data_IF_843225979524
#
_entry.id   IF_843225979524
#
_cell.length_a   1.000
_cell.length_b   1.000
_cell.length_c   1.000
_cell.angle_alpha   90.00
_cell.angle_beta   90.00
_cell.angle_gamma   90.00
#
_symmetry.space_group_name_H-M   'P 1'
#
loop_
_entity.id
_entity.type
_entity.pdbx_description
1 polymer ?
#
# COMPACT_ATOMS: atom_id res chain seq x y z
N UNK A 1 2.62 -9.41 31.36
CA UNK A 1 2.03 -9.02 32.41
C UNK A 1 0.68 -9.08 31.75
N UNK A 2 -0.20 -10.17 32.07
CA UNK A 2 -1.48 -10.60 31.77
C UNK A 2 -2.78 -9.30 32.12
N UNK A 3 -3.39 -9.27 31.13
CA UNK A 3 -4.36 -7.95 30.96
C UNK A 3 -5.61 -8.81 31.97
N UNK A 4 -6.31 -7.64 32.58
CA UNK A 4 -7.24 -7.67 33.69
C UNK A 4 -8.37 -8.25 32.93
N UNK A 5 -9.43 -8.68 34.03
CA UNK A 5 -10.89 -9.13 33.08
C UNK A 5 -11.30 -8.03 32.69
N UNK A 6 -11.67 -6.58 32.89
CA UNK A 6 -12.13 -5.98 32.65
C UNK A 6 -11.48 -5.39 31.54
N UNK A 7 -10.26 -4.94 31.01
CA UNK A 7 -9.36 -5.05 29.81
C UNK A 7 -9.42 -5.64 28.73
N UNK A 8 -9.26 -7.04 28.94
CA UNK A 8 -9.78 -8.06 28.42
C UNK A 8 -11.18 -7.86 27.48
N UNK A 9 -12.30 -7.47 28.09
CA UNK A 9 -13.62 -7.67 27.90
C UNK A 9 -13.70 -6.11 26.92
N UNK A 10 -12.96 -5.04 26.99
CA UNK A 10 -13.18 -3.69 26.77
C UNK A 10 -12.18 -3.91 25.24
N UNK A 11 -10.97 -4.72 24.77
CA UNK A 11 -9.79 -5.26 23.99
C UNK A 11 -11.37 -5.89 22.62
N UNK A 12 -11.94 -6.67 23.49
CA UNK A 12 -12.73 -7.83 22.70
C UNK A 12 -13.93 -7.42 22.04
N UNK A 13 -14.35 -5.96 22.97
CA UNK A 13 -15.71 -5.23 22.37
C UNK A 13 -14.91 -4.54 21.34
N UNK A 14 -14.06 -3.69 21.39
CA UNK A 14 -13.49 -3.00 20.56
C UNK A 14 -13.10 -3.14 18.87
N UNK A 15 -12.87 -4.37 19.02
CA UNK A 15 -12.48 -5.32 18.13
C UNK A 15 -13.74 -6.22 17.51
N UNK A 16 -14.20 -6.20 17.95
CA UNK A 16 -15.44 -6.54 17.18
C UNK A 16 -16.69 -5.64 16.89
N UNK A 17 -16.51 -4.34 17.85
CA UNK A 17 -17.00 -3.32 16.90
C UNK A 17 -16.41 -3.05 16.17
N UNK A 18 -15.08 -2.83 15.48
CA UNK A 18 -14.49 -2.51 14.89
C UNK A 18 -14.46 -3.58 13.30
N UNK A 19 -14.34 -4.87 13.50
CA UNK A 19 -14.75 -5.89 12.33
C UNK A 19 -16.60 -5.78 12.15
N UNK A 20 -17.17 -5.58 13.04
CA UNK A 20 -18.74 -5.26 12.43
C UNK A 20 -18.87 -4.22 11.35
N UNK A 21 -18.14 -3.20 11.76
CA UNK A 21 -17.85 -2.13 11.14
C UNK A 21 -17.13 -2.28 9.63
N UNK A 22 -16.09 -2.55 10.08
CA UNK A 22 -15.45 -3.20 8.69
C UNK A 22 -16.06 -3.91 7.66
N UNK A 23 -16.27 -4.96 8.13
CA UNK A 23 -16.82 -5.73 7.30
C UNK A 23 -18.34 -5.68 6.37
N UNK A 24 -18.74 -4.98 7.61
CA UNK A 24 -20.53 -4.23 7.01
C UNK A 24 -20.46 -3.10 6.19
N UNK A 25 -19.51 -2.43 6.55
CA UNK A 25 -19.25 -1.08 5.06
C UNK A 25 -18.61 -1.94 3.96
N UNK A 26 -17.53 -2.64 3.90
CA UNK A 26 -16.52 -3.44 3.25
C UNK A 26 -17.83 -4.17 2.14
N UNK A 27 -18.53 -4.97 2.89
CA UNK A 27 -19.90 -5.73 2.32
C UNK A 27 -20.60 -4.39 0.99
N UNK A 28 -21.13 -3.64 2.01
CA UNK A 28 -21.80 -2.49 1.65
C UNK A 28 -21.34 -2.03 0.38
N UNK A 29 -20.30 -1.49 0.13
CA UNK A 29 -19.40 -0.90 -1.18
C UNK A 29 -18.93 -2.22 -2.01
N UNK A 30 -18.91 -3.48 -1.69
CA UNK A 30 -19.00 -4.67 -2.37
C UNK A 30 -20.22 -5.09 -3.63
N UNK A 31 -21.61 -4.39 -2.83
CA UNK A 31 -22.79 -4.48 -3.38
C UNK A 31 -22.73 -3.34 -4.59
N UNK A 32 -22.19 -2.10 -4.19
CA UNK A 32 -22.22 -1.25 -4.61
C UNK A 32 -21.15 -1.12 -6.16
N UNK A 33 -20.47 -2.61 -6.40
CA UNK A 33 -19.34 -2.68 -6.88
C UNK A 33 -18.38 -1.70 -6.57
N UNK A 34 -17.77 -1.47 -5.23
CA UNK A 34 -16.96 -0.35 -5.12
C UNK A 34 -16.05 -1.45 -4.21
N UNK A 35 -14.76 -1.60 -4.15
CA UNK A 35 -13.68 -2.47 -3.50
C UNK A 35 -13.99 -2.02 -2.14
N UNK A 36 -13.84 -3.26 -1.43
CA UNK A 36 -14.31 -3.47 0.32
C UNK A 36 -13.04 -2.77 0.90
N UNK A 37 -11.85 -2.52 0.50
CA UNK A 37 -11.08 -1.25 1.32
C UNK A 37 -11.78 -0.55 1.60
N UNK A 38 -12.27 0.23 0.59
CA UNK A 38 -12.65 2.01 0.83
C UNK A 38 -13.90 1.80 1.89
N UNK A 39 -14.91 0.54 1.64
CA UNK A 39 -15.67 0.67 2.61
C UNK A 39 -15.29 0.35 4.19
N UNK A 40 -14.04 -0.68 4.59
CA UNK A 40 -13.27 -0.93 5.84
C UNK A 40 -13.34 0.39 6.07
N UNK A 41 -12.38 0.98 5.09
CA UNK A 41 -11.89 2.65 5.72
C UNK A 41 -13.02 3.53 6.22
N UNK A 42 -14.02 3.44 5.43
CA UNK A 42 -14.90 4.42 5.91
C UNK A 42 -15.61 3.79 7.16
N UNK A 43 -15.80 2.39 7.27
CA UNK A 43 -16.49 1.75 8.57
C UNK A 43 -15.75 2.39 9.94
N UNK A 44 -14.31 2.15 9.78
CA UNK A 44 -13.29 2.76 10.31
C UNK A 44 -13.59 4.49 11.26
N UNK A 45 -13.81 5.55 9.59
CA UNK A 45 -14.05 6.54 9.51
C UNK A 45 -15.63 7.11 10.75
N UNK A 46 -17.01 5.77 10.72
CA UNK A 46 -17.95 6.36 11.41
C UNK A 46 -17.50 6.02 12.72
N UNK A 47 -16.29 5.25 12.90
CA UNK A 47 -16.64 5.00 14.55
C UNK A 47 -15.35 5.88 14.76
N UNK A 48 -14.60 6.54 13.90
CA UNK A 48 -13.28 8.00 14.31
C UNK A 48 -14.10 9.40 14.87
N UNK A 49 -13.38 10.34 15.82
CA UNK A 49 -13.34 11.38 15.61
C UNK A 49 -14.21 12.49 14.89
N UNK A 50 -14.30 12.34 13.62
CA UNK A 50 -15.49 12.76 12.43
C UNK A 50 -16.95 12.57 12.69
N UNK A 51 -17.24 11.04 13.23
CA UNK A 51 -18.35 10.86 13.07
C UNK A 51 -18.63 10.65 14.56
N UNK A 52 -18.43 9.30 15.04
CA UNK A 52 -18.91 8.82 16.35
C UNK A 52 -18.14 9.55 17.28
N UNK A 53 -16.69 10.94 17.15
CA UNK A 53 -16.17 11.69 18.48
C UNK A 53 -17.36 12.88 17.96
N UNK A 54 -17.76 13.10 16.83
CA UNK A 54 -18.64 14.27 17.31
C UNK A 54 -20.06 14.08 17.60
N UNK A 55 -20.69 13.07 17.72
CA UNK A 55 -21.62 12.96 18.14
C UNK A 55 -21.61 12.65 19.22
N UNK A 56 -20.72 11.12 19.83
CA UNK A 56 -20.62 10.83 21.02
C UNK A 56 -19.58 10.74 21.39
N UNK A 57 -18.45 11.76 22.08
CA UNK A 57 -17.58 11.71 22.36
C UNK A 57 -17.24 11.22 23.32
N UNK A 58 -17.97 10.71 24.38
CA UNK A 58 -18.04 9.74 25.54
C UNK A 58 -17.77 8.15 25.24
N UNK A 59 -18.61 7.76 24.08
CA UNK A 59 -18.94 6.18 23.46
C UNK A 59 -17.53 6.27 22.46
N UNK A 60 -16.85 7.02 21.92
CA UNK A 60 -15.46 6.94 20.94
C UNK A 60 -14.15 6.98 21.90
N UNK A 61 -14.19 7.49 23.20
CA UNK A 61 -12.95 7.54 23.93
C UNK A 61 -13.17 6.43 24.62
N UNK A 62 -14.20 5.75 25.19
CA UNK A 62 -14.45 4.84 25.99
C UNK A 62 -13.85 3.17 24.93
N UNK A 63 -14.65 3.33 23.73
CA UNK A 63 -14.25 2.63 22.81
C UNK A 63 -12.74 2.58 22.62
N UNK A 64 -12.14 3.77 21.89
CA UNK A 64 -11.29 3.73 21.30
C UNK A 64 -10.10 4.55 22.31
N UNK A 65 -9.78 4.01 23.39
CA UNK A 65 -8.97 5.14 24.06
C UNK A 65 -7.55 5.41 23.99
N UNK A 66 -6.96 6.38 23.65
CA UNK A 66 -5.61 6.80 23.29
C UNK A 66 -4.34 6.58 24.30
N UNK A 67 -4.79 5.95 24.68
CA UNK A 67 -3.65 5.42 25.84
C UNK A 67 -4.08 3.78 26.82
N UNK A 68 -2.80 3.38 27.58
CA UNK A 68 -3.47 2.15 28.13
C UNK A 68 -4.06 0.82 27.18
N UNK A 69 -4.26 -0.32 28.43
CA UNK A 69 -4.02 -1.84 27.55
C UNK A 69 -4.85 -2.03 25.77
N UNK A 70 -6.23 -1.71 26.03
CA UNK A 70 -6.66 -1.24 24.69
C UNK A 70 -6.03 -0.66 23.51
N UNK A 71 -5.47 0.41 23.61
CA UNK A 71 -4.54 1.12 22.63
C UNK A 71 -3.54 0.21 22.15
N UNK A 72 -2.44 -0.63 23.37
CA UNK A 72 -1.61 -1.33 23.10
C UNK A 72 -1.75 -2.47 22.31
N UNK A 73 -3.13 -2.94 22.57
CA UNK A 73 -3.62 -4.18 21.54
C UNK A 73 -4.47 -3.80 20.13
N UNK A 74 -4.63 -2.37 19.94
CA UNK A 74 -5.20 -2.35 18.50
C UNK A 74 -4.03 -1.50 17.77
N UNK A 75 -2.57 -1.00 18.91
CA UNK A 75 -1.67 -0.53 18.24
C UNK A 75 -0.63 -1.63 17.50
N UNK A 76 -0.85 -3.23 18.30
CA UNK A 76 -0.39 -4.27 17.95
C UNK A 76 -0.99 -4.89 16.70
N UNK A 77 -1.97 -4.52 16.62
CA UNK A 77 -3.20 -5.45 15.61
C UNK A 77 -2.83 -4.72 14.20
N UNK A 78 -2.62 -3.26 14.23
CA UNK A 78 -2.42 -2.38 13.34
C UNK A 78 -0.98 -2.87 12.46
N UNK A 79 -0.26 -3.16 13.45
CA UNK A 79 1.01 -3.03 12.97
C UNK A 79 0.70 -4.71 12.36
N UNK A 80 0.35 -5.62 13.02
CA UNK A 80 0.35 -7.45 12.55
C UNK A 80 -0.07 -7.21 11.16
N UNK A 81 -1.68 -6.10 10.84
CA UNK A 81 -2.49 -6.24 9.56
C UNK A 81 -0.96 -5.41 8.38
N UNK A 82 -0.56 -4.89 8.94
CA UNK A 82 0.28 -4.23 7.80
C UNK A 82 1.62 -5.10 7.49
N UNK A 83 1.97 -6.04 8.11
CA UNK A 83 2.83 -6.84 7.82
C UNK A 83 2.19 -7.51 7.09
N UNK A 84 1.06 -8.44 7.79
CA UNK A 84 0.35 -9.10 6.91
C UNK A 84 0.20 -9.11 5.03
N UNK A 85 -0.82 -7.67 5.38
CA UNK A 85 -1.10 -7.18 4.30
C UNK A 85 0.27 -6.76 3.11
N UNK A 86 1.35 -6.25 3.73
CA UNK A 86 2.63 -6.04 2.72
C UNK A 86 3.27 -7.65 2.32
N UNK A 87 2.72 -8.37 2.96
CA UNK A 87 3.22 -10.17 2.83
C UNK A 87 2.32 -10.65 1.69
N UNK A 88 1.35 -10.41 1.63
CA UNK A 88 0.27 -10.74 0.82
C UNK A 88 0.56 -10.62 -0.39
N UNK A 89 0.62 -8.18 -0.91
CA UNK A 89 0.69 -7.86 -1.38
C UNK A 89 2.65 -8.41 -2.22
N UNK A 90 2.91 -8.37 -1.64
CA UNK A 90 4.54 -9.07 -2.13
C UNK A 90 4.19 -10.83 -2.98
N UNK A 91 3.39 -11.49 -2.37
CA UNK A 91 2.98 -12.57 -3.02
C UNK A 91 2.36 -12.47 -3.91
N UNK A 92 1.50 -11.82 -4.47
CA UNK A 92 0.89 -11.00 -5.81
C UNK A 92 1.65 -11.09 -6.85
N UNK A 93 3.01 -9.94 -6.46
CA UNK A 93 3.74 -9.73 -7.52
C UNK A 93 4.03 -10.38 -8.50
N UNK A 94 4.40 -11.63 -8.40
CA UNK A 94 4.33 -12.67 -9.77
C UNK A 94 3.38 -12.96 -10.52
N UNK A 95 2.03 -12.52 -10.65
CA UNK A 95 1.58 -12.83 -11.68
C UNK A 95 1.64 -12.03 -12.92
N UNK A 96 2.09 -10.92 -12.16
CA UNK A 96 2.01 -9.49 -13.33
C UNK A 96 2.88 -9.53 -14.39
N UNK A 97 4.15 -10.14 -14.36
CA UNK A 97 4.95 -9.85 -15.42
C UNK A 97 4.39 -10.81 -16.86
N UNK A 98 4.12 -10.25 -17.72
CA UNK A 98 4.23 -10.89 -19.22
C UNK A 98 5.35 -10.14 -20.27
N UNK A 99 5.68 -10.69 -20.85
CA UNK A 99 7.48 -10.42 -21.89
C UNK A 99 6.70 -9.30 -22.94
N UNK A 100 5.89 -9.66 -23.43
CA UNK A 100 5.16 -8.97 -24.46
C UNK A 100 4.67 -7.28 -24.42
N UNK A 101 4.55 -7.25 -23.11
CA UNK A 101 3.78 -5.87 -22.99
C UNK A 101 4.93 -4.82 -22.35
N UNK A 102 6.41 -5.33 -22.29
CA UNK A 102 7.45 -4.40 -21.63
C UNK A 102 7.89 -3.14 -22.42
N UNK A 103 7.17 -3.05 -23.62
CA UNK A 103 7.41 -1.89 -24.02
C UNK A 103 6.50 -0.38 -23.80
N UNK A 104 5.21 -0.97 -24.06
CA UNK A 104 3.97 0.03 -22.86
C UNK A 104 4.14 0.44 -21.57
N UNK A 105 4.53 -1.03 -20.85
CA UNK A 105 4.87 -1.15 -19.44
C UNK A 105 5.99 -0.29 -19.09
N UNK A 106 7.25 -0.74 -19.95
CA UNK A 106 8.31 0.40 -19.50
C UNK A 106 7.75 1.90 -19.75
N UNK A 107 7.60 2.52 -20.82
CA UNK A 107 6.90 3.84 -21.28
C UNK A 107 5.90 4.34 -19.95
N UNK A 108 5.15 3.82 -19.50
CA UNK A 108 4.11 4.34 -18.81
C UNK A 108 4.77 4.17 -17.66
N UNK A 109 5.51 3.35 -17.43
CA UNK A 109 6.36 3.30 -15.82
C UNK A 109 7.01 4.35 -15.82
N UNK A 110 8.29 4.94 -16.60
CA UNK A 110 8.90 6.36 -16.55
C UNK A 110 8.58 7.57 -17.01
N UNK A 111 7.38 7.21 -17.76
CA UNK A 111 6.56 9.35 -18.29
C UNK A 111 5.65 9.16 -16.45
N UNK A 112 4.97 8.18 -16.36
CA UNK A 112 3.60 7.83 -14.83
C UNK A 112 4.05 8.24 -13.41
N UNK A 113 5.39 7.77 -13.62
CA UNK A 113 5.99 7.65 -12.11
C UNK A 113 7.05 8.39 -11.89
N UNK A 114 7.73 8.56 -12.79
CA UNK A 114 8.68 10.27 -12.85
C UNK A 114 7.95 11.42 -13.24
N UNK A 115 7.84 11.44 -13.44
CA UNK A 115 6.98 12.41 -14.24
C UNK A 115 5.88 13.44 -13.13
N UNK A 116 4.96 12.50 -12.24
CA UNK A 116 4.52 12.88 -11.17
C UNK A 116 5.57 13.14 -9.94
N UNK A 117 6.10 12.31 -9.52
CA UNK A 117 7.54 12.68 -8.86
C UNK A 117 8.11 14.00 -8.59
N UNK A 118 8.57 14.31 -10.04
CA UNK A 118 9.24 14.93 -10.63
C UNK A 118 7.92 16.66 -9.92
N UNK A 119 7.02 16.45 -10.57
CA UNK A 119 6.18 17.47 -10.59
C UNK A 119 5.69 18.13 -9.08
N UNK A 120 5.33 16.49 -8.00
CA UNK A 120 5.83 16.31 -6.71
C UNK A 120 6.23 17.33 -5.86
N UNK A 121 7.74 16.88 -6.43
CA UNK A 121 9.22 17.87 -5.63
C UNK A 121 8.92 19.35 -6.11
N UNK A 122 8.85 19.22 -7.42
CA UNK A 122 8.44 21.03 -7.96
C UNK A 122 7.71 21.81 -6.92
N UNK A 123 6.61 20.93 -6.99
CA UNK A 123 4.82 21.99 -6.52
C UNK A 123 5.45 21.93 -5.05
N UNK A 124 6.43 21.56 -4.32
CA UNK A 124 6.71 21.28 -2.52
C UNK A 124 7.15 22.58 -2.56
N UNK A 125 8.06 23.55 -3.76
CA UNK A 125 8.71 24.40 -3.50
C UNK A 125 7.98 25.48 -3.26
N UNK A 126 6.52 25.19 -3.54
CA UNK A 126 5.57 26.99 -3.80
C UNK A 126 4.93 26.32 -2.84
N UNK A 127 4.89 25.11 -1.74
CA UNK A 127 3.44 25.50 -0.55
C UNK A 127 4.42 25.69 0.63
N UNK A 128 4.01 25.82 1.73
CA UNK A 128 4.63 26.12 2.32
C UNK A 128 4.32 24.52 3.70
N UNK A 129 5.35 23.98 3.71
CA UNK A 129 5.39 22.57 3.72
C UNK A 129 5.53 22.21 5.29
N UNK A 130 5.83 23.47 6.57
CA UNK A 130 6.37 23.44 7.47
C UNK A 130 4.27 23.60 7.86
N UNK A 131 3.31 23.55 7.28
CA UNK A 131 1.76 23.11 7.68
C UNK A 131 1.69 21.45 7.92
N UNK A 132 2.26 21.05 7.12
CA UNK A 132 1.95 19.73 6.87
C UNK A 132 3.29 18.59 7.83
N UNK A 133 4.34 19.02 8.51
CA UNK A 133 5.10 18.07 9.09
C UNK A 133 4.57 17.61 10.19
N UNK A 134 4.78 16.14 10.64
CA UNK A 134 4.68 15.66 11.62
C UNK A 134 5.74 15.94 12.55
N UNK A 135 5.54 15.55 13.66
CA UNK A 135 6.99 15.84 14.96
C UNK A 135 8.02 15.32 14.98
N UNK A 136 8.30 14.43 13.98
CA UNK A 136 9.77 14.20 13.30
C UNK A 136 9.80 14.11 11.93
N UNK A 137 8.98 15.19 11.13
CA UNK A 137 9.32 15.32 9.73
C UNK A 137 10.20 16.40 9.86
N UNK A 138 11.02 16.22 8.84
CA UNK A 138 11.82 16.54 8.15
C UNK A 138 11.78 17.42 6.44
N UNK A 139 12.47 18.47 6.09
CA UNK A 139 12.11 18.46 4.78
C UNK A 139 12.55 17.19 3.79
N UNK A 140 13.55 16.33 3.74
CA UNK A 140 13.94 15.37 3.18
C UNK A 140 12.59 14.35 3.37
N UNK A 141 12.33 13.62 4.43
CA UNK A 141 11.48 13.11 4.23
C UNK A 141 10.15 13.06 4.20
N UNK A 142 10.15 14.24 4.13
CA UNK A 142 8.43 14.72 3.66
C UNK A 142 8.68 15.11 2.31
N UNK A 143 9.70 15.31 1.95
CA UNK A 143 9.31 15.66 0.08
C UNK A 143 9.11 14.39 -0.39
N UNK A 144 9.88 13.46 0.58
CA UNK A 144 9.81 11.96 -0.52
C UNK A 144 8.83 11.35 -0.37
N UNK A 145 7.95 11.74 0.59
CA UNK A 145 6.74 11.43 1.21
C UNK A 145 5.73 12.00 0.11
N UNK A 146 5.53 13.36 0.15
CA UNK A 146 4.62 13.79 -1.07
C UNK A 146 4.90 13.65 -2.25
N UNK A 147 6.35 13.82 -2.18
CA UNK A 147 6.57 13.16 -4.06
C UNK A 147 5.86 11.44 -4.35
N UNK A 148 6.11 10.72 -4.08
CA UNK A 148 5.89 9.77 -4.31
C UNK A 148 4.02 9.44 -4.02
N UNK A 149 3.72 10.26 -3.11
CA UNK A 149 2.19 10.08 -2.84
C UNK A 149 1.77 10.78 -4.47
N UNK A 150 2.07 11.14 -4.92
CA UNK A 150 2.02 11.57 -6.63
C UNK A 150 1.62 10.61 -7.68
N UNK A 151 2.66 9.87 -7.27
CA UNK A 151 3.39 8.65 -8.31
C UNK A 151 2.09 7.70 -8.27
N UNK A 152 1.85 7.43 -7.14
CA UNK A 152 1.79 5.64 -6.72
C UNK A 152 0.57 5.33 -7.57
N UNK A 153 0.23 4.10 -7.89
CA UNK A 153 -1.01 3.20 -8.06
C UNK A 153 -1.12 2.00 -7.21
N UNK A 154 -2.38 1.66 -6.96
CA UNK A 154 -2.84 0.69 -6.58
C UNK A 154 -3.26 -0.63 -7.20
N UNK A 155 -2.17 -1.88 -6.77
CA UNK A 155 -2.56 -3.15 -7.42
C UNK A 155 -3.94 -3.55 -7.15
N UNK A 156 -4.12 -3.67 -5.39
CA UNK A 156 -5.24 -4.46 -4.78
C UNK A 156 -6.62 -4.07 -5.73
N UNK A 157 -6.38 -2.92 -5.73
CA UNK A 157 -8.22 -1.82 -6.20
C UNK A 157 -8.44 -2.00 -7.32
N UNK A 158 -7.22 -1.97 -8.62
CA UNK A 158 -7.41 -2.34 -9.67
C UNK A 158 -7.41 -3.67 -10.23
N UNK A 159 -6.92 -4.17 -9.82
CA UNK A 159 -7.46 -6.01 -10.29
C UNK A 159 -8.42 -6.42 -9.42
N UNK A 160 -9.01 -5.60 -8.71
CA UNK A 160 -10.53 -6.15 -8.02
C UNK A 160 -11.67 -5.48 -8.84
N UNK A 161 -11.22 -4.52 -9.41
CA UNK A 161 -12.17 -3.66 -10.70
C UNK A 161 -12.36 -4.68 -11.66
N UNK A 162 -11.07 -4.95 -12.18
CA UNK A 162 -10.77 -5.79 -13.72
C UNK A 162 -11.20 -7.38 -13.36
N UNK A 163 -10.78 -7.77 -11.80
CA UNK A 163 -11.86 -9.20 -11.96
C UNK A 163 -13.04 -8.81 -12.14
N UNK A 164 -13.89 -7.87 -11.05
CA UNK A 164 -15.49 -7.53 -11.15
C UNK A 164 -16.14 -7.57 -12.53
N UNK A 165 -15.35 -6.78 -13.87
CA UNK A 165 -15.10 -6.62 -14.71
C UNK A 165 -15.22 -7.97 -15.99
N UNK A 166 -14.27 -8.62 -15.23
CA UNK A 166 -13.94 -10.01 -16.54
C UNK A 166 -12.87 -9.72 -17.13
N UNK A 167 -11.94 -8.83 -17.32
CA UNK A 167 -11.46 -8.39 -18.26
C UNK A 167 -10.09 -8.63 -17.30
N UNK A 168 -9.43 -9.35 -16.53
CA UNK A 168 -8.32 -9.17 -15.80
C UNK A 168 -7.36 -10.00 -16.68
N UNK A 169 -7.92 -11.11 -17.53
CA UNK A 169 -7.02 -11.86 -18.76
C UNK A 169 -6.58 -11.17 -19.93
N UNK A 170 -6.94 -9.67 -19.88
CA UNK A 170 -6.72 -8.38 -21.07
C UNK A 170 -5.36 -8.17 -20.78
N UNK A 171 -5.14 -7.94 -22.56
CA UNK A 171 -3.43 -7.19 -22.38
C UNK A 171 -3.60 -5.83 -21.63
N UNK A 172 -4.76 -5.08 -21.46
CA UNK A 172 -5.14 -3.70 -20.77
C UNK A 172 -4.65 -3.92 -19.23
N UNK A 173 -5.34 -5.02 -18.67
CA UNK A 173 -5.17 -5.50 -17.65
C UNK A 173 -3.32 -5.75 -16.97
N UNK A 174 -2.87 -6.85 -18.10
CA UNK A 174 -1.64 -7.04 -17.61
C UNK A 174 -0.50 -5.93 -18.38
N UNK A 175 -1.08 -4.77 -18.93
CA UNK A 175 0.20 -3.69 -18.47
C UNK A 175 -0.15 -3.04 -17.67
N UNK A 176 -1.45 -2.43 -16.80
CA UNK A 176 -1.71 -1.95 -15.75
C UNK A 176 -0.75 -2.74 -14.38
N UNK A 177 -1.31 -4.07 -14.19
CA UNK A 177 -0.96 -4.54 -13.50
C UNK A 177 0.59 -4.69 -12.95
N UNK A 178 1.48 -4.77 -14.31
CA UNK A 178 2.38 -4.92 -14.58
C UNK A 178 3.17 -3.35 -13.89
N UNK A 179 2.84 -2.42 -14.79
CA UNK A 179 3.37 -0.91 -14.22
C UNK A 179 3.01 -0.99 -12.83
N UNK A 180 1.80 -0.85 -11.94
CA UNK A 180 1.74 -0.59 -10.94
C UNK A 180 2.69 -2.22 -10.07
N UNK A 181 2.99 -2.95 -10.28
CA UNK A 181 3.90 -3.60 -9.39
C UNK A 181 4.99 -3.17 -9.50
N UNK A 182 5.57 -2.30 -10.45
CA UNK A 182 7.31 -1.50 -10.46
C UNK A 182 6.90 -0.57 -9.64
N UNK A 183 5.38 0.02 -9.64
CA UNK A 183 5.05 1.51 -9.01
C UNK A 183 5.45 0.79 -7.37
N UNK A 184 4.52 -0.05 -6.90
CA UNK A 184 4.78 -0.45 -5.68
C UNK A 184 5.94 -0.61 -5.17
N UNK A 185 6.94 -1.52 -5.82
CA UNK A 185 8.23 -1.74 -5.56
C UNK A 185 9.36 -0.34 -5.43
N UNK A 186 9.10 0.57 -6.38
CA UNK A 186 9.61 1.96 -6.14
C UNK A 186 8.77 2.36 -4.52
N UNK A 187 7.55 3.09 -4.77
CA UNK A 187 7.02 3.60 -3.33
C UNK A 187 7.65 3.14 -2.24
N UNK A 188 7.55 1.80 -1.96
CA UNK A 188 8.58 1.01 -0.64
C UNK A 188 9.88 1.38 -0.19
N UNK A 189 10.36 1.68 -1.61
CA UNK A 189 11.95 1.75 -1.78
C UNK A 189 11.81 3.02 -1.22
N UNK A 190 11.30 4.02 -1.83
CA UNK A 190 11.13 5.50 -1.61
C UNK A 190 10.77 5.81 -0.16
N UNK A 191 9.75 5.26 0.34
CA UNK A 191 9.28 5.09 1.65
C UNK A 191 9.89 4.66 2.80
N UNK A 192 10.98 3.36 2.86
CA UNK A 192 11.55 3.09 3.37
C UNK A 192 12.99 4.21 3.73
N UNK A 193 13.21 4.35 2.86
CA UNK A 193 14.19 5.36 2.52
C UNK A 193 13.97 6.65 3.30
N UNK A 194 12.69 7.41 3.16
CA UNK A 194 11.87 8.75 3.84
C UNK A 194 11.35 8.02 5.61
N UNK A 195 11.78 6.95 5.91
CA UNK A 195 11.11 6.48 7.19
C UNK A 195 12.69 6.25 7.82
N UNK A 196 13.93 6.01 7.26
CA UNK A 196 15.21 5.86 7.36
C UNK A 196 15.70 7.20 8.09
N UNK A 197 15.17 8.11 7.10
CA UNK A 197 15.93 9.40 7.57
C UNK A 197 15.11 10.26 8.81
N UNK A 198 13.94 10.04 8.62
CA UNK A 198 12.89 11.05 9.95
C UNK A 198 13.03 9.92 10.93
N UNK A 199 13.78 8.95 11.15
CA UNK A 199 13.93 8.05 12.20
C UNK A 199 15.13 8.13 13.21
N UNK A 200 16.07 8.96 12.81
CA UNK A 200 17.25 9.10 13.17
C UNK A 200 17.09 10.88 14.10
N UNK A 201 16.03 11.08 13.38
CA UNK A 201 15.67 12.43 14.57
C UNK A 201 15.35 12.04 15.75
N UNK A 202 15.03 10.67 16.01
CA UNK A 202 14.37 10.48 17.28
C UNK A 202 15.64 9.81 18.22
N UNK A 203 16.73 9.64 18.17
CA UNK A 203 17.75 9.21 18.87
C UNK A 203 17.72 7.68 19.18
N UNK A 204 16.72 7.18 18.77
CA UNK A 204 16.42 5.88 18.71
C UNK A 204 16.57 4.77 17.36
N UNK A 205 18.07 4.70 17.49
CA UNK A 205 19.04 3.96 16.06
C UNK A 205 18.78 2.44 17.03
N UNK A 206 18.03 2.06 16.49
CA UNK A 206 17.80 -0.09 16.75
C UNK A 206 19.01 -0.26 15.53
N UNK A 207 19.92 -1.32 15.71
CA UNK A 207 20.88 -1.41 14.62
C UNK A 207 21.87 -1.30 14.12
N UNK A 208 22.24 -0.94 12.62
CA UNK A 208 23.78 -0.72 12.53
C UNK A 208 24.03 0.62 12.34
N UNK A 209 22.68 1.45 12.11
CA UNK A 209 22.72 3.41 11.55
C UNK A 209 23.00 3.40 12.86
N UNK A 210 22.71 3.05 14.67
CA UNK A 210 22.84 3.49 15.75
C UNK A 210 24.77 3.06 15.75
N UNK A 211 25.21 2.18 15.64
CA UNK A 211 26.46 1.90 15.59
C UNK A 211 27.65 2.24 14.96
N UNK A 212 26.83 2.86 13.48
CA UNK A 212 27.55 3.80 12.83
C UNK A 212 27.90 5.59 13.28
N UNK A 213 26.62 5.62 13.81
CA UNK A 213 26.84 7.09 14.18
C UNK A 213 26.59 8.03 13.15
N UNK A 214 25.70 7.91 12.33
CA UNK A 214 25.49 9.04 11.39
C UNK A 214 24.50 10.25 11.68
N UNK A 215 24.72 11.05 11.45
CA UNK A 215 24.29 12.55 11.69
C UNK A 215 22.57 12.67 10.63
N UNK A 216 22.19 12.75 11.50
CA UNK A 216 20.40 12.69 10.91
C UNK A 216 20.51 13.57 9.59
N UNK A 217 19.52 13.39 8.79
CA UNK A 217 19.56 14.16 7.54
C UNK A 217 20.81 14.40 6.73
N UNK A 218 21.94 13.82 6.56
CA UNK A 218 23.01 14.17 6.37
C UNK A 218 23.59 13.04 5.01
N UNK A 219 23.81 13.70 3.81
CA UNK A 219 23.45 13.07 2.89
C UNK A 219 24.36 11.31 2.70
N UNK A 220 24.92 11.23 3.58
CA UNK A 220 25.23 9.92 4.33
C UNK A 220 24.44 8.81 4.47
N UNK A 221 23.27 9.74 5.61
CA UNK A 221 22.34 9.15 6.10
C UNK A 221 21.55 8.66 4.91
N UNK A 222 20.94 9.71 4.04
CA UNK A 222 20.20 8.96 2.75
C UNK A 222 20.82 7.89 1.86
N UNK A 223 22.22 8.74 1.57
CA UNK A 223 22.90 7.20 0.65
C UNK A 223 22.95 6.04 1.69
N UNK A 224 23.06 6.13 2.67
CA UNK A 224 22.87 4.50 3.44
C UNK A 224 21.90 3.93 3.32
N UNK A 225 20.50 4.19 4.00
CA UNK A 225 19.53 4.02 3.64
C UNK A 225 18.50 3.48 2.54
N UNK A 226 19.27 4.50 1.51
CA UNK A 226 19.11 3.75 -0.30
C UNK A 226 19.91 2.70 -0.64
N UNK A 227 20.91 2.77 -0.13
CA UNK A 227 21.84 1.78 -0.11
C UNK A 227 21.39 0.54 0.32
N UNK A 228 21.26 0.41 1.31
CA UNK A 228 20.96 -0.51 1.89
C UNK A 228 19.65 -1.19 2.12
N UNK A 229 18.16 -0.50 1.42
CA UNK A 229 17.16 -0.84 0.86
C UNK A 229 16.97 -1.05 -0.15
N UNK A 230 17.88 -0.49 -1.03
CA UNK A 230 17.89 -1.35 -2.64
C UNK A 230 18.63 -2.56 -2.81
N UNK A 231 19.84 -2.96 -1.44
CA UNK A 231 20.49 -3.54 -1.10
C UNK A 231 19.63 -5.22 -0.78
N UNK A 232 18.96 -4.47 0.27
CA UNK A 232 17.99 -5.47 0.61
C UNK A 232 17.21 -6.55 -0.61
N UNK A 233 16.34 -5.24 -1.57
CA UNK A 233 15.35 -6.18 -2.44
C UNK A 233 16.02 -6.73 -3.06
N UNK A 234 17.86 -6.36 -3.65
CA UNK A 234 18.42 -6.93 -4.46
C UNK A 234 19.22 -8.16 -3.98
N UNK A 235 19.24 -8.55 -2.74
CA UNK A 235 19.71 -9.25 -2.01
C UNK A 235 18.78 -10.50 -1.88
N UNK A 236 17.06 -9.94 -1.60
CA UNK A 236 16.17 -10.81 -1.53
C UNK A 236 15.85 -11.67 -2.89
N UNK A 237 15.56 -10.62 -4.19
CA UNK A 237 15.50 -10.93 -5.24
C UNK A 237 16.42 -12.08 -5.80
N UNK A 238 17.59 -12.04 -5.74
CA UNK A 238 18.95 -12.86 -6.02
C UNK A 238 19.09 -13.37 -5.41
N UNK A 239 19.49 -14.15 -3.77
CA UNK A 239 19.43 -14.73 -2.94
C UNK A 239 18.17 -15.66 -2.04
N UNK A 240 17.02 -15.18 -2.24
CA UNK A 240 15.90 -15.54 -1.16
C UNK A 240 15.42 -16.56 -1.75
N UNK A 241 14.85 -16.98 -3.02
CA UNK A 241 14.08 -18.26 -3.38
C UNK A 241 15.55 -19.44 -3.29
N UNK A 242 16.75 -18.52 -3.26
CA UNK A 242 17.85 -20.11 -2.97
C UNK A 242 17.72 -20.21 -1.62
N UNK A 243 18.05 -19.40 -0.89
CA UNK A 243 17.55 -19.29 0.84
C UNK A 243 16.70 -20.03 1.30
N UNK A 244 15.35 -19.98 0.49
CA UNK A 244 13.94 -20.37 1.17
C UNK A 244 14.18 -21.49 0.67
N UNK A 245 14.62 -22.02 -0.84
CA UNK A 245 14.54 -23.74 -1.21
C UNK A 245 15.73 -24.42 -0.11
N UNK A 246 16.76 -23.89 0.36
CA UNK A 246 17.70 -24.29 1.21
C UNK A 246 17.20 -24.99 2.40
N UNK A 247 16.53 -23.73 2.80
CA UNK A 247 16.21 -24.21 4.48
C UNK A 247 15.23 -24.76 4.53
N UNK A 248 14.06 -24.87 3.43
CA UNK A 248 13.03 -25.59 3.41
C UNK A 248 13.01 -27.12 3.36
N UNK A 249 14.40 -27.29 2.61
CA UNK A 249 14.65 -29.00 2.02
C UNK A 249 15.64 -29.32 3.45
N UNK A 250 16.21 -28.80 4.35
CA UNK A 250 16.68 -29.05 5.27
C UNK A 250 15.84 -30.09 6.68
N UNK A 251 16.24 -30.99 6.52
CA UNK A 251 16.06 -32.54 6.91
C UNK A 251 15.35 -32.15 8.67
N UNK A 252 16.06 -30.95 8.93
CA UNK A 252 15.58 -30.93 10.69
C UNK A 252 14.71 -29.92 10.68
N UNK A 253 14.71 -29.27 9.39
CA UNK A 253 12.93 -28.44 9.21
C UNK A 253 11.78 -29.16 9.81
N UNK A 254 11.46 -28.70 11.45
CA UNK A 254 10.23 -29.48 12.02
C UNK A 254 9.02 -28.13 11.78
N UNK A 255 9.52 -27.08 12.05
CA UNK A 255 8.10 -25.77 11.42
C UNK A 255 7.28 -26.58 10.11
N UNK A 256 8.40 -26.33 8.92
CA UNK A 256 8.12 -26.70 7.63
C UNK A 256 7.07 -27.90 7.68
N UNK A 257 7.60 -28.79 8.24
CA UNK A 257 6.92 -30.58 8.29
C UNK A 257 5.45 -30.35 8.66
N UNK A 258 5.50 -29.71 9.75
CA UNK A 258 4.64 -29.52 11.01
C UNK A 258 3.33 -28.43 10.29
N UNK A 259 3.75 -27.41 9.78
CA UNK A 259 2.80 -26.34 9.74
C UNK A 259 3.72 -25.56 8.66
N UNK A 260 3.80 -25.54 7.24
CA UNK A 260 4.25 -24.70 5.93
C UNK A 260 3.72 -23.67 6.09
N UNK A 261 2.55 -23.27 6.82
CA UNK A 261 2.01 -21.80 7.15
C UNK A 261 2.97 -20.97 8.12
N UNK A 262 3.19 -21.60 9.55
CA UNK A 262 4.01 -21.05 10.51
C UNK A 262 5.84 -21.18 10.00
N UNK A 263 5.97 -21.95 8.81
CA UNK A 263 7.43 -21.63 7.95
C UNK A 263 7.29 -20.12 7.60
N UNK A 264 6.21 -19.83 6.61
CA UNK A 264 5.82 -18.82 5.90
C UNK A 264 6.09 -17.44 7.18
N UNK A 265 5.40 -17.83 7.65
CA UNK A 265 5.43 -16.60 8.66
C UNK A 265 6.70 -16.17 9.50
N UNK A 266 7.19 -17.67 10.08
CA UNK A 266 8.66 -16.90 10.79
C UNK A 266 9.50 -16.67 9.38
N UNK A 267 9.81 -16.98 8.41
CA UNK A 267 10.44 -16.89 7.23
C UNK A 267 10.03 -15.51 7.31
N UNK A 268 8.59 -14.62 7.33
CA UNK A 268 8.24 -13.09 6.97
C UNK A 268 9.21 -12.33 7.86
N UNK A 269 8.58 -12.84 9.70
CA UNK A 269 8.97 -12.76 11.13
C UNK A 269 10.70 -12.25 10.61
N UNK A 270 11.75 -13.10 10.31
CA UNK A 270 13.30 -13.44 10.23
C UNK A 270 13.46 -12.34 9.34
N UNK A 271 12.48 -12.08 8.11
CA UNK A 271 12.94 -10.96 6.89
C UNK A 271 12.68 -9.62 7.30
N UNK A 272 11.48 -9.43 8.09
CA UNK A 272 11.32 -8.05 9.26
C UNK A 272 12.48 -7.81 9.97
N UNK A 273 12.29 -8.64 10.84
CA UNK A 273 14.23 -8.52 12.08
C UNK A 273 15.13 -8.28 11.27
N UNK A 274 15.43 -8.76 10.04
CA UNK A 274 17.03 -8.71 9.33
C UNK A 274 16.69 -7.11 8.76
N UNK A 275 15.79 -7.04 8.30
CA UNK A 275 15.36 -4.73 8.02
C UNK A 275 15.64 -4.00 9.34
N UNK A 276 14.99 -4.18 10.24
CA UNK A 276 15.34 -3.74 11.16
C UNK A 276 16.27 -3.32 11.79
N UNK A 277 17.05 -4.56 12.07
CA UNK A 277 18.51 -4.58 12.00
C UNK A 277 19.07 -3.47 10.74
N UNK A 278 19.41 -3.23 9.95
CA UNK A 278 19.49 -2.70 8.90
C UNK A 278 18.98 -0.71 9.28
N UNK A 279 18.41 -0.82 10.14
CA UNK A 279 17.56 0.61 9.91
C UNK A 279 16.09 0.07 8.84
N UNK A 280 15.79 -0.66 8.55
CA UNK A 280 14.86 -0.26 7.52
C UNK A 280 13.27 -0.85 8.31
N UNK A 281 12.40 -0.51 8.06
CA UNK A 281 11.18 -0.90 8.76
C UNK A 281 10.18 -1.98 8.21
N UNK A 282 10.23 -2.44 9.38
CA UNK A 282 9.77 -3.99 9.15
C UNK A 282 8.97 -4.65 8.02
N UNK A 283 7.74 -3.63 7.49
CA UNK A 283 6.94 -3.57 6.67
C UNK A 283 7.27 -3.96 5.14
N UNK A 284 8.55 -3.90 4.63
CA UNK A 284 9.35 -3.41 3.97
C UNK A 284 9.92 -5.28 4.03
N UNK A 285 10.37 -5.45 4.83
CA UNK A 285 10.66 -6.84 5.11
C UNK A 285 10.07 -7.96 4.78
N UNK A 286 8.48 -7.73 5.24
CA UNK A 286 7.14 -8.77 5.15
C UNK A 286 7.02 -8.78 3.39
N UNK A 287 6.81 -7.31 3.14
CA UNK A 287 7.29 -7.55 1.26
C UNK A 287 7.98 -8.20 0.55
N UNK A 288 9.30 -8.20 0.99
CA UNK A 288 10.26 -8.66 0.32
C UNK A 288 10.15 -10.09 0.21
N UNK A 289 9.88 -10.78 1.63
CA UNK A 289 9.58 -12.04 2.23
C UNK A 289 8.35 -12.71 1.17
N UNK A 290 7.37 -11.96 1.15
CA UNK A 290 6.09 -12.03 0.22
C UNK A 290 6.81 -12.18 -1.11
N UNK A 291 7.28 -11.65 -1.83
CA UNK A 291 7.81 -11.66 -3.34
C UNK A 291 8.94 -12.68 -3.47
N UNK A 292 9.46 -13.21 -2.19
CA UNK A 292 10.41 -14.77 -2.42
C UNK A 292 9.40 -15.83 -2.53
N UNK A 293 8.34 -16.00 -1.41
CA UNK A 293 7.61 -16.93 -1.40
C UNK A 293 6.78 -17.11 -2.60
N UNK A 294 6.32 -16.29 -3.40
CA UNK A 294 5.33 -15.83 -4.17
C UNK A 294 6.11 -16.58 -5.81
N UNK A 295 7.35 -16.33 -5.58
CA UNK A 295 8.57 -16.81 -6.62
C UNK A 295 8.91 -18.13 -6.31
N UNK A 296 8.15 -18.68 -5.35
CA UNK A 296 9.23 -19.87 -5.01
C UNK A 296 8.09 -20.98 -4.79
N UNK A 297 6.97 -20.83 -4.66
CA UNK A 297 5.63 -21.58 -4.23
C UNK A 297 4.83 -21.44 -5.43
N UNK A 298 4.94 -20.64 -5.92
CA UNK A 298 3.78 -19.90 -7.07
C UNK A 298 2.21 -20.82 -6.56
N UNK A 299 1.79 -20.77 -7.76
CA UNK A 299 0.04 -21.20 -7.16
C UNK A 299 -0.32 -22.54 -6.92
N UNK A 300 0.49 -23.44 -6.48
CA UNK A 300 0.49 -24.98 -5.68
C UNK A 300 0.66 -24.23 -4.35
N UNK A 301 0.51 -23.05 -3.43
CA UNK A 301 1.01 -22.45 -2.21
C UNK A 301 -0.54 -22.28 -1.87
N UNK A 302 -0.62 -23.63 -0.48
CA UNK A 302 -2.07 -23.87 0.24
C UNK A 302 -1.67 -22.87 1.22
N UNK A 303 -0.49 -22.66 1.64
CA UNK A 303 -0.46 -22.15 2.97
C UNK A 303 -0.23 -20.72 2.73
N UNK A 304 0.44 -20.06 1.28
CA UNK A 304 0.01 -18.63 1.21
C UNK A 304 -1.62 -18.28 0.63
N UNK A 305 -2.10 -19.13 0.56
CA UNK A 305 -3.73 -19.39 0.31
C UNK A 305 -4.50 -19.20 1.56
N UNK A 306 -4.19 -19.93 2.79
CA UNK A 306 -4.58 -19.86 4.12
C UNK A 306 -4.01 -19.15 4.73
N UNK A 307 -2.58 -18.48 4.70
CA UNK A 307 -2.44 -16.86 5.24
C UNK A 307 -3.23 -15.71 4.73
N UNK A 308 -3.51 -15.81 3.45
CA UNK A 308 -4.03 -14.99 2.24
C UNK A 308 -5.47 -14.69 3.11
N UNK A 309 -6.10 -16.09 3.54
CA UNK A 309 -7.85 -15.99 3.72
C UNK A 309 -8.22 -15.23 4.87
N UNK A 310 -7.12 -16.04 5.83
CA UNK A 310 -7.42 -15.53 7.56
C UNK A 310 -6.60 -13.96 7.75
N UNK A 311 -6.11 -13.24 7.06
CA UNK A 311 -5.52 -12.56 7.33
C UNK A 311 -6.25 -11.35 6.04
N UNK A 312 -6.72 -11.69 5.40
CA UNK A 312 -8.23 -10.44 4.63
C UNK A 312 -9.48 -11.22 5.34
N UNK A 313 -9.42 -11.90 6.47
CA UNK A 313 -10.67 -12.17 7.39
C UNK A 313 -10.80 -11.45 8.69
N UNK A 314 -9.73 -11.09 8.94
CA UNK A 314 -8.97 -10.70 10.51
C UNK A 314 -7.90 -9.33 10.67
N UNK A 315 -7.18 -9.42 10.26
CA UNK A 315 -6.26 -8.61 10.51
C UNK A 315 -5.61 -7.40 9.88
N UNK A 316 -6.38 -7.60 8.07
CA UNK A 316 -6.42 -6.60 7.48
C UNK A 316 -7.56 -5.45 7.41
N UNK A 317 -9.06 -5.93 7.62
CA UNK A 317 -10.04 -5.51 7.68
C UNK A 317 -10.18 -4.47 8.93
N UNK A 318 -9.06 -5.38 9.96
CA UNK A 318 -8.74 -4.40 11.69
C UNK A 318 -8.08 -3.21 11.29
N UNK A 319 -6.68 -3.59 10.42
CA UNK A 319 -6.07 -2.40 10.20
C UNK A 319 -6.41 -1.33 9.25
N UNK A 320 -7.34 -1.54 8.14
CA UNK A 320 -7.65 -1.01 7.32
C UNK A 320 -9.45 0.40 8.02
N UNK A 321 -9.98 -0.59 9.28
CA UNK A 321 -10.62 0.10 9.99
C UNK A 321 -10.04 1.38 10.94
N UNK A 322 -8.60 0.92 11.53
CA UNK A 322 -7.72 1.77 12.31
C UNK A 322 -7.34 2.46 11.77
N UNK A 323 -7.20 2.54 10.47
CA UNK A 323 -6.78 3.67 9.40
C UNK A 323 -7.89 4.99 9.53
N UNK A 324 -9.09 3.91 9.04
CA UNK A 324 -9.93 5.18 9.18
C UNK A 324 -10.81 5.46 10.14
N UNK A 325 -10.31 5.00 11.68
CA UNK A 325 -10.67 5.54 12.83
C UNK A 325 -9.77 6.61 13.14
N UNK A 326 -8.40 6.82 12.50
CA UNK A 326 -7.64 7.66 12.96
C UNK A 326 -8.06 9.32 12.05
N UNK A 327 -8.80 9.23 11.23
CA UNK A 327 -9.37 10.09 9.93
C UNK A 327 -10.19 11.54 10.91
N UNK A 328 -9.51 12.52 11.24
CA UNK A 328 -10.30 13.32 11.80
C UNK A 328 -10.46 14.65 10.51
N UNK A 329 -11.64 15.03 10.36
CA UNK A 329 -11.79 15.83 9.46
C UNK A 329 -12.35 16.75 9.68
N UNK A 330 -12.45 17.02 10.92
CA UNK A 330 -13.00 17.99 11.42
C UNK A 330 -12.12 19.38 12.17
N UNK A 331 -10.72 18.63 12.64
CA UNK A 331 -9.73 19.63 13.28
C UNK A 331 -8.69 19.59 11.90
N UNK A 332 -8.67 20.82 11.52
CA UNK A 332 -7.02 21.37 11.00
C UNK A 332 -7.28 21.02 9.29
N UNK A 333 -8.09 20.20 8.93
CA UNK A 333 -8.36 19.51 7.85
C UNK A 333 -8.63 20.85 6.99
N UNK A 334 -7.97 21.21 5.71
CA UNK A 334 -8.41 21.96 4.25
C UNK A 334 -9.31 21.28 3.53
N UNK A 335 -10.77 21.69 3.16
CA UNK A 335 -11.13 21.10 1.81
C UNK A 335 -10.81 21.79 0.45
N UNK A 336 -10.21 23.06 0.77
CA UNK A 336 -9.47 23.70 -0.53
C UNK A 336 -8.07 23.16 -1.24
N UNK A 337 -7.16 23.07 -0.18
CA UNK A 337 -5.76 22.41 -0.22
C UNK A 337 -5.86 20.98 -0.45
N UNK A 338 -7.17 19.84 0.15
CA UNK A 338 -7.13 18.45 -0.34
C UNK A 338 -7.88 18.55 -2.06
N UNK A 339 -8.52 19.40 -2.89
CA UNK A 339 -9.23 19.74 -3.64
C UNK A 339 -8.18 20.16 -4.97
N UNK A 340 -7.22 20.39 -4.61
CA UNK A 340 -5.99 21.74 -5.19
C UNK A 340 -5.00 20.47 -5.20
N UNK A 341 -4.16 19.45 -4.37
CA UNK A 341 -3.71 18.15 -4.62
C UNK A 341 -4.51 17.45 -5.21
N UNK A 342 -5.97 16.91 -4.79
CA UNK A 342 -6.48 16.07 -5.77
C UNK A 342 -6.12 16.15 -7.15
N UNK A 343 -6.93 17.58 -7.75
CA UNK A 343 -7.29 17.76 -8.70
C UNK A 343 -5.64 17.90 -9.75
N UNK A 344 -4.52 18.68 -8.86
CA UNK A 344 -3.42 18.31 -9.15
C UNK A 344 -2.71 17.28 -9.56
N UNK A 345 -2.90 15.98 -8.36
CA UNK A 345 -2.03 14.83 -8.78
C UNK A 345 -3.09 13.61 -9.71
N UNK A 346 -4.03 13.94 -9.69
CA UNK A 346 -4.82 13.26 -11.25
C UNK A 346 -4.72 13.99 -12.37
N UNK A 347 -4.24 15.11 -12.45
CA UNK A 347 -3.94 15.61 -13.76
C UNK A 347 -2.57 14.88 -14.57
N UNK A 348 -1.66 15.39 -13.64
CA UNK A 348 -0.13 15.27 -13.71
C UNK A 348 0.07 13.29 -13.92
N UNK A 349 -0.66 12.66 -12.98
CA UNK A 349 -0.97 10.95 -13.27
C UNK A 349 -1.49 10.96 -14.86
N UNK A 350 -2.72 11.44 -14.47
CA UNK A 350 -2.98 10.99 -15.88
C UNK A 350 -2.47 11.41 -17.89
N UNK A 351 -1.97 12.61 -17.39
CA UNK A 351 -1.36 13.17 -18.40
C UNK A 351 0.21 12.88 -18.89
N UNK A 352 0.88 12.15 -17.70
CA UNK A 352 1.67 11.08 -17.54
C UNK A 352 1.68 10.04 -18.00
N UNK A 353 0.67 9.15 -18.01
CA UNK A 353 0.27 8.36 -18.53
C UNK A 353 -0.37 7.66 -19.75
N UNK A 354 -1.32 9.11 -19.86
CA UNK A 354 -1.12 8.85 -21.24
C UNK A 354 -0.11 8.87 -22.42
N UNK A 355 0.53 10.15 -21.90
CA UNK A 355 1.70 10.12 -22.81
C UNK A 355 2.35 9.20 -23.13
N UNK A 356 2.52 8.83 -21.94
CA UNK A 356 3.64 7.20 -21.77
C UNK A 356 2.54 6.23 -23.01
N UNK A 357 1.52 6.24 -22.71
CA UNK A 357 0.86 4.92 -23.10
C UNK A 357 0.54 5.08 -24.84
N UNK A 358 0.48 6.83 -25.17
CA UNK A 358 0.62 7.20 -26.27
C UNK A 358 2.05 6.76 -27.71
N UNK A 359 3.14 7.14 -26.36
CA UNK A 359 4.41 7.16 -27.05
C UNK A 359 5.01 5.45 -27.46
N UNK A 360 3.90 4.56 -26.61
CA UNK A 360 4.07 3.13 -26.83
C UNK A 360 3.35 3.00 -27.80
N UNK A 361 2.98 3.77 -28.88
CA UNK A 361 1.47 3.00 -29.51
C UNK A 361 0.03 2.70 -29.49
N UNK A 362 -0.05 2.71 -28.37
CA UNK A 362 -1.68 2.70 -27.59
C UNK A 362 -2.90 3.66 -28.46
N UNK A 363 -4.13 3.31 -28.58
CA UNK A 363 -5.16 4.19 -29.49
C UNK A 363 -5.27 5.27 -28.43
N UNK A 364 -5.78 5.98 -29.19
CA UNK A 364 -6.49 7.44 -27.73
C UNK A 364 -7.48 6.44 -26.61
N UNK A 365 -8.27 5.48 -27.04
CA UNK A 365 -9.29 5.40 -26.07
C UNK A 365 -8.59 4.28 -24.78
N UNK A 366 -7.35 3.77 -25.75
CA UNK A 366 -6.92 2.58 -24.34
C UNK A 366 -5.42 3.67 -23.58
N UNK A 367 -5.52 4.45 -24.43
CA UNK A 367 -4.34 5.33 -23.63
C UNK A 367 -4.98 6.37 -22.74
N UNK A 368 -6.14 6.37 -22.67
CA UNK A 368 -7.16 7.48 -21.82
C UNK A 368 -8.10 6.63 -20.77
N UNK A 369 -8.42 5.42 -20.71
CA UNK A 369 -8.85 4.31 -19.69
C UNK A 369 -7.36 3.88 -19.33
N UNK A 370 -6.27 3.94 -19.67
CA UNK A 370 -5.21 3.21 -18.90
C UNK A 370 -4.42 4.43 -18.18
N UNK A 371 -4.72 5.83 -18.65
CA UNK A 371 -4.57 6.88 -17.32
C UNK A 371 -5.63 7.08 -16.10
N UNK A 372 -6.75 6.97 -16.31
CA UNK A 372 -7.88 6.40 -15.44
C UNK A 372 -7.14 5.50 -14.47
N UNK A 373 -7.00 4.69 -14.98
CA UNK A 373 -6.94 3.34 -14.25
C UNK A 373 -6.10 3.68 -13.10
N UNK A 374 -4.74 4.19 -13.95
CA UNK A 374 -3.25 4.66 -13.07
C UNK A 374 -3.47 5.41 -11.97
N UNK A 375 -4.82 6.02 -12.01
CA UNK A 375 -4.89 7.13 -10.81
C UNK A 375 -5.32 6.18 -9.72
N UNK A 376 -5.92 5.27 -9.83
CA UNK A 376 -6.16 4.20 -8.43
C UNK A 376 -5.14 4.05 -7.52
N UNK A 377 -5.54 4.85 -6.53
CA UNK A 377 -3.92 4.67 -5.47
C UNK A 377 -4.31 4.04 -3.89
N UNK A 378 -5.58 3.75 -3.87
CA UNK A 378 -6.35 2.38 -3.09
C UNK A 378 -5.00 2.40 -1.76
N UNK A 379 -4.96 0.89 -1.73
CA UNK A 379 -3.86 0.54 -0.98
C UNK A 379 -2.89 0.71 -0.10
N UNK A 380 -2.04 1.00 -1.54
CA UNK A 380 -0.17 1.33 -1.23
C UNK A 380 -0.50 2.90 -0.59
N UNK A 381 -1.15 3.55 -1.69
CA UNK A 381 -1.43 5.22 -1.29
C UNK A 381 -2.11 5.32 0.47
N UNK A 382 -2.99 4.34 0.73
CA UNK A 382 -2.93 4.29 2.35
C UNK A 382 -1.84 4.03 2.91
N UNK A 383 -1.13 3.05 2.73
CA UNK A 383 -0.55 2.62 3.39
C UNK A 383 0.98 3.53 3.63
N UNK A 384 1.09 4.21 2.54
CA UNK A 384 1.89 5.59 2.69
C UNK A 384 1.43 6.47 3.83
N UNK A 385 0.39 6.67 3.50
CA UNK A 385 0.06 7.71 4.15
C UNK A 385 -0.10 7.50 5.85
N UNK A 386 -0.52 5.78 6.09
CA UNK A 386 -0.34 5.33 7.52
C UNK A 386 0.87 5.41 8.32
N UNK A 387 1.91 4.72 7.43
CA UNK A 387 3.42 4.65 7.70
C UNK A 387 3.81 5.48 7.82
N UNK A 388 3.68 6.75 6.62
CA UNK A 388 4.22 8.17 7.17
C UNK A 388 3.72 8.79 8.32
N UNK A 389 2.30 8.43 8.72
CA UNK A 389 1.65 9.60 10.22
C UNK A 389 2.26 8.49 11.00
N UNK A 390 2.34 7.17 11.02
CA UNK A 390 2.61 6.76 12.27
C UNK A 390 4.13 6.97 12.78
N UNK A 391 5.03 7.45 11.78
CA UNK A 391 6.38 7.74 12.05
C UNK A 391 6.70 9.59 12.73
N UNK A 392 5.58 9.82 12.52
CA UNK A 392 5.62 11.01 12.75
C UNK A 392 6.18 11.90 11.28
N UNK A 393 6.11 11.66 10.72
CA UNK A 393 6.91 12.43 9.14
C UNK A 393 5.48 13.78 8.83
N UNK A 394 5.00 12.94 8.66
CA UNK A 394 3.42 14.08 8.20
C UNK A 394 2.47 14.06 9.36
N UNK A 395 1.25 15.23 9.59
CA UNK A 395 0.47 15.74 10.58
C UNK A 395 -0.86 14.89 10.23
N UNK A 396 -1.57 15.28 10.85
CA UNK A 396 -2.95 14.69 11.06
C UNK A 396 -4.05 15.00 9.87
N UNK A 397 -3.74 16.53 9.53
CA UNK A 397 -4.36 16.89 8.38
C UNK A 397 -3.70 16.13 6.89
N UNK A 398 -2.67 16.12 6.46
CA UNK A 398 -2.06 15.79 5.40
C UNK A 398 -2.09 14.25 5.30
N UNK A 399 -2.33 13.31 7.09
CA UNK A 399 -2.78 12.02 6.72
C UNK A 399 -4.20 12.31 5.97
N UNK A 400 -4.86 12.91 6.16
CA UNK A 400 -6.23 12.81 5.97
C UNK A 400 -6.49 13.68 4.39
N UNK A 401 -5.77 13.77 3.84
CA UNK A 401 -5.54 14.77 2.85
C UNK A 401 -4.75 13.08 1.52
N UNK A 402 -4.13 12.59 2.38
CA UNK A 402 -3.60 11.00 1.47
C UNK A 402 -4.51 10.03 1.11
N UNK A 403 -5.24 9.85 2.71
CA UNK A 403 -6.07 8.95 3.03
C UNK A 403 -7.57 9.03 1.87
N UNK A 404 -7.92 10.47 1.84
CA UNK A 404 -9.34 10.86 1.21
C UNK A 404 -8.40 10.49 -0.21
N UNK A 405 -7.45 11.03 -0.78
CA UNK A 405 -6.96 11.15 -1.98
C UNK A 405 -7.03 9.56 -2.66
N UNK A 406 -6.27 8.91 -1.73
CA UNK A 406 -6.74 7.13 -2.80
C UNK A 406 -7.80 6.74 -2.20
N UNK A 407 -9.20 7.08 -1.68
CA UNK A 407 -10.20 6.47 -1.43
C UNK A 407 -10.88 7.02 -2.93
N UNK A 408 -11.08 8.49 -3.11
CA UNK A 408 -12.16 9.09 -4.02
C UNK A 408 -11.29 8.64 -5.82
N UNK A 409 -9.75 8.36 -5.26
CA UNK A 409 -9.21 8.40 -7.07
C UNK A 409 -9.22 6.82 -7.46
N UNK A 410 -10.20 5.76 -5.99
CA UNK A 410 -10.34 4.38 -6.26
C UNK A 410 -11.82 4.52 -6.73
N UNK A 411 -12.47 5.26 -6.40
CA UNK A 411 -13.91 5.64 -6.75
C UNK A 411 -14.48 5.91 -8.17
N UNK A 412 -13.49 7.07 -7.96
CA UNK A 412 -13.48 7.00 -10.07
C UNK A 412 -12.85 6.30 -10.98
N UNK A 413 -11.95 5.48 -10.35
CA UNK A 413 -11.53 4.81 -11.40
C UNK A 413 -12.49 3.59 -12.01
N UNK A 414 -12.60 3.00 -10.79
CA UNK A 414 -13.75 2.04 -10.53
C UNK A 414 -15.40 2.56 -11.33
N UNK A 415 -15.92 3.68 -10.93
CA UNK A 415 -16.82 4.06 -11.54
C UNK A 415 -16.71 4.52 -13.01
N UNK A 416 -15.50 4.93 -13.42
CA UNK A 416 -15.43 4.60 -15.29
C UNK A 416 -14.94 3.70 -15.72
N UNK A 417 -14.30 2.76 -15.35
CA UNK A 417 -13.97 1.70 -16.00
C UNK A 417 -15.26 0.89 -16.58
N UNK A 418 -16.15 0.43 -15.14
CA UNK A 418 -17.25 0.01 -14.95
C UNK A 418 -18.39 0.88 -17.04
N UNK A 419 -18.38 1.63 -16.72
CA UNK A 419 -18.99 2.37 -17.69
C UNK A 419 -18.64 2.34 -19.43
N UNK A 420 -16.88 2.02 -19.74
CA UNK A 420 -16.46 1.46 -20.62
C UNK A 420 -16.76 0.56 -21.34
N UNK A 421 -17.17 0.02 -22.49
CA UNK A 421 -17.40 -1.28 -23.18
C UNK A 421 -16.57 -2.13 -23.17
N UNK A 422 -16.53 -3.16 -23.40
CA UNK A 422 -15.36 -4.41 -22.99
C UNK A 422 -14.58 -4.18 -24.01
N UNK A 423 -14.76 -4.14 -25.14
CA UNK A 423 -14.20 -4.01 -26.63
C UNK A 423 -13.11 -3.09 -26.47
N UNK A 424 -13.78 -2.04 -26.09
CA UNK A 424 -12.40 -0.81 -25.86
C UNK A 424 -11.09 -1.13 -25.10
N UNK A 425 -11.42 -1.69 -24.32
CA UNK A 425 -10.40 -2.46 -22.76
C UNK A 425 -9.49 -3.82 -23.60
N UNK A 426 -10.38 -4.11 -24.66
CA UNK A 426 -9.25 -5.11 -25.68
C UNK A 426 -7.82 -4.23 -26.49
N UNK A 427 -7.28 -4.89 -26.25
CA UNK A 427 -6.00 -4.38 -27.56
C UNK A 427 -6.44 -4.44 -28.97
N UNK A 428 -5.91 -4.23 -29.35
CA UNK A 428 -5.94 -4.52 -31.20
C UNK A 428 -5.74 -5.83 -31.73
N UNK A 429 -4.89 -6.22 -30.77
CA UNK A 429 -4.26 -8.32 -31.00
C UNK A 429 -5.55 -9.01 -30.32
N UNK A 430 -6.24 -8.84 -29.43
CA UNK A 430 -7.52 -9.36 -29.12
C UNK A 430 -8.38 -9.04 -29.55
N UNK A 431 -9.09 -8.22 -30.35
CA UNK A 431 -10.03 -7.22 -31.50
C UNK A 431 -10.07 -8.17 -32.29
N UNK A 432 -8.72 -8.03 -33.18
CA UNK A 432 -8.48 -8.78 -34.04
C UNK A 432 -8.43 -10.40 -34.26
N UNK A 433 -8.10 -11.23 -33.39
CA UNK A 433 -9.01 -12.17 -32.66
C UNK A 433 -10.06 -12.89 -32.46
N UNK A 434 -10.99 -11.88 -31.90
CA UNK A 434 -12.28 -12.04 -31.61
C UNK A 434 -13.20 -11.87 -33.13
N UNK A 435 -12.74 -10.88 -33.88
CA UNK A 435 -13.07 -10.95 -35.16
C UNK A 435 -12.87 -12.55 -35.86
N UNK A 436 -11.83 -12.64 -36.16
CA UNK A 436 -11.37 -14.18 -36.70
C UNK A 436 -12.45 -15.47 -36.07
N UNK A 437 -12.70 -15.71 -34.85
CA UNK A 437 -13.45 -16.37 -34.11
C UNK A 437 -15.07 -16.19 -34.14
N UNK A 438 -15.29 -14.87 -35.06
CA UNK A 438 -16.91 -14.40 -35.30
C UNK A 438 -17.57 -14.86 -36.39
N UNK A 439 -16.62 -15.56 -37.20
CA UNK A 439 -16.68 -15.65 -38.90
C UNK A 439 -16.33 -17.05 -39.09
N UNK A 440 -16.37 -17.74 -38.25
CA UNK A 440 -16.24 -19.39 -38.23
C UNK A 440 -17.08 -19.87 -37.16
#
# INVERSE_FOLDING_TARGET
>A
MLLGTKDVAHVLVALAVLLVAAHGAGTAFSKLRQPRVIGEILGGLLLGPTILGALFPSAQTWLFPATGPTATVLGAMYQLGLLLLMFCSGVEIRAAFHPKDWRTVGSIFVLGTIAPFVAGLVLLQLIDEHRFFGPNGNHTSFLLVFAIAMAVTSIPVIARIMLDLGILDTSFARIVLGVAVIEDMVLYVVLAIALGVAAQTQGSLFGLPGAIGFRPGSVWDVLYHTIATVGVLGGFLALGPSLYRATSRLRFNLVRKRSPVAYQLVFMMLACIACLFLGIQAFFGAFVAGIVVGATEGDSNHAGASIKNFSFAFFIPIYFALVGLQLDLLHGFSPWFFLFYLVFACLVKAVSVYAGARLAGEEFSSSLNLAVAMNARGGPGIVLASVAFAAGIINQPFYAVLVLLAVITSLVAGAWLERVPRDRLLSRWEVAQTSQTRDT
#
